data_IF_091846394699
#
_entry.id   IF_091846394699
#
_cell.length_a   1.000
_cell.length_b   1.000
_cell.length_c   1.000
_cell.angle_alpha   90.00
_cell.angle_beta   90.00
_cell.angle_gamma   90.00
#
_symmetry.space_group_name_H-M   'P 1'
#
loop_
_entity.id
_entity.type
_entity.pdbx_description
1 polymer ?
#
# COMPACT_ATOMS: atom_id res chain seq x y z
N UNK A 1 -6.60 5.20 -9.99
CA UNK A 1 -6.25 3.89 -10.42
C UNK A 1 -7.01 3.05 -9.55
N UNK A 2 -7.72 1.86 -10.26
CA UNK A 2 -8.05 0.65 -9.09
C UNK A 2 -6.82 -0.42 -8.78
N UNK A 3 -6.72 -0.88 -8.21
CA UNK A 3 -5.86 -2.41 -7.61
C UNK A 3 -6.73 -3.04 -8.35
N UNK A 4 -6.70 -3.74 -9.51
CA UNK A 4 -7.37 -4.96 -9.72
C UNK A 4 -7.36 -6.95 -9.11
N UNK A 5 -6.07 -6.35 -8.84
CA UNK A 5 -5.62 -8.43 -8.22
C UNK A 5 -6.34 -7.71 -6.58
N UNK A 6 -6.71 -9.27 -6.07
CA UNK A 6 -7.50 -9.39 -5.21
C UNK A 6 -6.29 -9.84 -3.97
N UNK A 7 -5.39 -10.88 -4.62
CA UNK A 7 -4.21 -11.51 -3.91
C UNK A 7 -2.89 -11.07 -4.50
N UNK A 8 -2.10 -10.84 -3.83
CA UNK A 8 -0.16 -11.10 -4.22
C UNK A 8 0.53 -12.11 -3.54
N UNK A 9 0.93 -13.07 -4.52
CA UNK A 9 1.60 -14.21 -3.86
C UNK A 9 2.33 -14.16 -4.59
N UNK A 10 2.87 -13.56 -5.38
CA UNK A 10 4.33 -13.76 -6.14
C UNK A 10 4.83 -12.00 -6.86
N UNK A 11 5.81 -11.98 -7.48
CA UNK A 11 6.62 -10.53 -7.96
C UNK A 11 6.40 -10.79 -9.26
N UNK A 12 6.19 -11.86 -10.01
CA UNK A 12 6.18 -12.42 -11.53
C UNK A 12 4.90 -11.55 -12.18
N UNK A 13 3.95 -11.76 -11.54
CA UNK A 13 2.55 -11.86 -11.75
C UNK A 13 2.08 -10.20 -11.99
N UNK A 14 2.97 -9.46 -11.31
CA UNK A 14 2.65 -7.87 -11.59
C UNK A 14 3.17 -7.34 -12.37
N UNK A 15 2.30 -6.49 -12.53
CA UNK A 15 2.33 -5.30 -13.85
C UNK A 15 3.38 -4.36 -13.60
N UNK A 16 4.22 -3.62 -14.14
CA UNK A 16 5.18 -2.80 -14.21
C UNK A 16 4.33 -1.35 -13.20
N UNK A 17 3.30 -1.42 -13.60
CA UNK A 17 2.26 -0.13 -13.14
C UNK A 17 1.44 -0.37 -11.66
N UNK A 18 1.23 -1.55 -11.44
CA UNK A 18 0.84 -2.51 -10.16
C UNK A 18 2.13 -1.89 -9.10
N UNK A 19 3.15 -2.13 -9.91
CA UNK A 19 4.14 -2.07 -8.98
C UNK A 19 4.27 -0.75 -8.63
N UNK A 20 4.69 0.05 -9.39
CA UNK A 20 4.37 1.47 -9.08
C UNK A 20 3.87 1.95 -8.33
N UNK A 21 2.30 1.84 -8.58
CA UNK A 21 1.68 2.30 -7.49
C UNK A 21 1.09 1.64 -6.22
N UNK A 22 2.46 0.47 -5.68
CA UNK A 22 2.48 -0.34 -4.30
C UNK A 22 3.21 0.99 -4.08
N UNK A 23 4.47 1.06 -4.83
CA UNK A 23 5.69 1.75 -3.99
C UNK A 23 5.56 3.32 -3.69
N UNK A 24 4.35 3.92 -4.61
CA UNK A 24 4.38 5.17 -4.43
C UNK A 24 3.40 5.06 -2.96
N UNK A 25 2.02 4.54 -2.49
CA UNK A 25 1.55 3.95 -1.48
C UNK A 25 2.53 4.17 -0.66
N UNK A 26 3.40 3.27 -0.55
CA UNK A 26 4.20 2.86 0.73
C UNK A 26 5.51 4.30 0.63
N UNK A 27 5.47 5.06 -0.13
CA UNK A 27 6.36 6.46 0.35
C UNK A 27 4.95 6.94 1.28
N UNK A 28 3.96 7.51 1.08
CA UNK A 28 2.79 8.35 2.28
C UNK A 28 3.15 7.18 3.43
N UNK A 29 3.03 5.46 3.10
CA UNK A 29 2.64 5.32 5.08
C UNK A 29 4.30 5.01 5.42
N UNK A 30 5.63 5.08 4.50
CA UNK A 30 6.76 5.43 5.32
C UNK A 30 6.95 7.09 6.56
N UNK A 31 6.25 7.79 5.49
CA UNK A 31 5.75 9.15 6.50
C UNK A 31 5.00 9.05 7.37
N UNK A 32 3.62 8.17 7.57
CA UNK A 32 3.14 8.49 8.42
C UNK A 32 3.63 6.97 9.50
N UNK A 33 4.56 6.03 9.33
CA UNK A 33 5.39 5.40 10.56
C UNK A 33 6.61 5.98 11.08
N UNK A 34 6.73 7.43 10.74
CA UNK A 34 7.29 7.95 11.13
C UNK A 34 7.21 8.92 12.40
N UNK A 35 5.79 8.73 12.41
CA UNK A 35 5.36 10.18 12.89
C UNK A 35 4.82 9.92 14.23
N UNK A 36 4.94 10.48 15.84
CA UNK A 36 5.06 10.06 17.17
C UNK A 36 3.34 9.40 16.80
N UNK A 37 2.53 9.46 15.80
CA UNK A 37 1.36 8.87 16.29
C UNK A 37 1.03 8.91 15.05
N UNK A 38 1.22 7.16 14.47
CA UNK A 38 0.79 6.40 13.31
C UNK A 38 -0.47 6.40 13.24
N UNK A 39 -1.59 7.36 12.92
CA UNK A 39 -3.45 7.44 12.59
C UNK A 39 -3.27 7.65 10.94
N UNK A 40 -3.83 6.27 10.76
CA UNK A 40 -4.48 6.15 9.57
C UNK A 40 -6.03 5.35 9.50
N UNK A 41 -6.76 6.63 9.18
CA UNK A 41 -7.66 6.58 9.32
C UNK A 41 -8.57 5.80 8.53
N UNK A 42 -8.35 5.24 7.14
CA UNK A 42 -8.94 4.13 6.70
C UNK A 42 -8.65 2.83 6.92
N UNK A 43 -8.02 2.56 7.80
CA UNK A 43 -7.66 1.06 8.38
C UNK A 43 -8.01 1.13 9.70
N UNK A 44 -8.79 2.06 9.98
CA UNK A 44 -9.09 1.84 11.71
C UNK A 44 -10.48 0.29 11.56
N UNK A 45 -10.20 -0.46 12.45
CA UNK A 45 -10.76 -1.24 13.17
C UNK A 45 -10.80 -2.66 11.98
N UNK A 46 -9.72 -2.24 11.28
CA UNK A 46 -9.18 -3.38 9.87
C UNK A 46 -8.34 -4.14 11.01
N UNK A 47 -8.75 -5.21 11.33
CA UNK A 47 -8.09 -6.17 11.70
C UNK A 47 -7.84 -7.88 11.25
#
# INVERSE_FOLDING_TARGET
>A
MRFTKKDILDIESLEPKEISMILDTALGMKEISERPVKKVPTLRGKT
#
